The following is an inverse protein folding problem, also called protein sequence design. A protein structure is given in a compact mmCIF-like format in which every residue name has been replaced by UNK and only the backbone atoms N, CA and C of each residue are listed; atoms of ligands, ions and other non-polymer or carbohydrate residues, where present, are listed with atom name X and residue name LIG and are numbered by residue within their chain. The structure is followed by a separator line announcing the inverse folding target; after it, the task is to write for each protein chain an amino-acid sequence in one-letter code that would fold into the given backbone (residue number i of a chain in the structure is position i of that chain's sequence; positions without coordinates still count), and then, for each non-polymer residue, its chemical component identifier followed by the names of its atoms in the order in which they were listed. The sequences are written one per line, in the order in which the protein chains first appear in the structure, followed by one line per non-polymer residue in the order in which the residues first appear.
data_IF_203996977538
#
_entry.id   IF_203996977538
#
_cell.length_a   1.000
_cell.length_b   1.000
_cell.length_c   1.000
_cell.angle_alpha   90.00
_cell.angle_beta   90.00
_cell.angle_gamma   90.00
#
_symmetry.space_group_name_H-M   'P 1'
#
loop_
_entity.id
_entity.type
_entity.pdbx_description
1 polymer ?
#
# COMPACT_ATOMS: atom_id res chain seq x y z
N UNK A 1 -2.57 -49.05 -1.91
CA UNK A 1 -2.23 -47.58 -2.34
C UNK A 1 -1.21 -46.60 -1.95
N UNK A 2 -0.33 -46.02 -2.82
CA UNK A 2 0.84 -45.92 -2.16
C UNK A 2 0.29 -44.38 -1.74
N UNK A 3 1.29 -44.07 -0.08
CA UNK A 3 0.59 -43.05 0.32
C UNK A 3 1.72 -42.04 -0.57
N UNK A 4 1.13 -40.53 -0.92
CA UNK A 4 1.24 -39.38 -1.75
C UNK A 4 3.04 -39.43 -0.81
N UNK A 5 3.93 -39.12 -1.74
CA UNK A 5 5.87 -38.89 -1.18
C UNK A 5 5.30 -37.47 -0.79
N UNK A 6 5.90 -37.18 0.56
CA UNK A 6 5.89 -36.28 1.37
C UNK A 6 6.91 -34.91 0.67
N UNK A 7 6.54 -34.00 -0.39
CA UNK A 7 7.33 -33.09 -0.88
C UNK A 7 8.72 -32.26 0.42
N UNK A 8 9.48 -32.40 0.22
CA UNK A 8 10.63 -31.56 1.16
C UNK A 8 10.52 -30.27 1.64
N UNK A 9 10.81 -29.87 2.44
CA UNK A 9 10.39 -28.51 2.73
C UNK A 9 12.05 -27.78 2.36
N UNK A 10 11.54 -26.78 1.82
CA UNK A 10 12.43 -25.65 1.37
C UNK A 10 13.21 -24.70 2.14
N UNK A 11 13.77 -24.70 2.71
CA UNK A 11 14.50 -23.42 4.11
C UNK A 11 15.35 -22.64 3.04
N UNK A 12 14.91 -21.07 3.24
CA UNK A 12 15.74 -20.29 2.86
C UNK A 12 16.18 -18.91 3.84
N UNK A 13 17.13 -18.58 3.83
CA UNK A 13 17.37 -17.42 5.11
C UNK A 13 17.70 -16.32 3.87
N UNK A 14 17.82 -15.02 4.37
CA UNK A 14 18.08 -13.47 3.58
C UNK A 14 18.16 -12.32 5.30
N UNK A 15 19.30 -12.03 4.89
CA UNK A 15 19.43 -10.99 6.33
C UNK A 15 20.35 -9.37 5.73
N UNK A 16 19.75 -8.81 6.15
CA UNK A 16 20.50 -7.62 6.55
C UNK A 16 20.74 -6.85 7.45
N UNK A 17 21.55 -5.74 7.52
CA UNK A 17 21.93 -4.69 8.53
C UNK A 17 21.07 -3.70 8.61
N UNK A 18 20.86 -2.91 9.36
CA UNK A 18 19.67 -1.43 9.30
C UNK A 18 20.06 -0.86 10.30
N UNK A 19 20.47 0.16 9.74
CA UNK A 19 20.49 1.94 10.72
C UNK A 19 19.39 2.22 11.59
N UNK A 20 18.76 1.24 12.20
CA UNK A 20 18.02 1.60 12.88
C UNK A 20 17.27 1.27 14.42
N UNK A 21 17.04 1.44 15.50
CA UNK A 21 16.73 0.80 16.35
C UNK A 21 16.06 -1.02 16.35
N UNK A 22 16.18 -1.35 16.78
CA UNK A 22 15.42 -3.00 16.97
C UNK A 22 14.13 -3.03 16.72
N UNK A 23 13.49 -2.34 17.83
CA UNK A 23 11.95 -1.43 18.07
C UNK A 23 11.33 -0.71 17.12
N UNK A 24 11.89 -0.03 17.29
CA UNK A 24 11.45 0.76 15.58
C UNK A 24 11.15 -0.41 14.19
N UNK A 25 12.44 -1.32 14.26
CA UNK A 25 12.18 -2.15 12.75
C UNK A 25 11.09 -3.04 13.04
N UNK A 26 11.05 -3.74 14.31
CA UNK A 26 10.09 -4.67 14.46
C UNK A 26 8.67 -4.11 14.76
N UNK A 27 8.30 -2.83 15.04
CA UNK A 27 7.15 -2.13 14.66
C UNK A 27 6.68 -1.95 13.59
N UNK A 28 7.60 -1.82 12.53
CA UNK A 28 7.53 -1.37 10.90
C UNK A 28 6.76 -2.69 10.46
N UNK A 29 7.38 -3.79 10.84
CA UNK A 29 7.23 -5.39 10.45
C UNK A 29 6.09 -5.95 11.07
N UNK A 30 5.58 -5.62 12.21
CA UNK A 30 4.37 -6.20 13.11
C UNK A 30 3.20 -5.46 12.43
N UNK A 31 3.29 -4.14 12.16
CA UNK A 31 2.04 -2.97 12.29
C UNK A 31 2.20 -3.50 10.18
N UNK A 32 1.10 -4.34 9.96
CA UNK A 32 1.13 -4.56 8.31
C UNK A 32 0.35 -3.27 7.66
N UNK A 33 -0.24 -2.20 8.29
CA UNK A 33 -1.04 -0.92 8.04
C UNK A 33 0.17 -0.08 7.11
N UNK A 34 1.34 -0.37 7.66
CA UNK A 34 2.62 0.59 7.29
C UNK A 34 3.42 0.21 6.03
N UNK A 35 2.82 -1.80 5.54
CA UNK A 35 3.41 -2.35 4.62
C UNK A 35 3.30 -1.46 3.27
N UNK A 36 2.24 -0.65 2.82
CA UNK A 36 2.41 -0.27 1.74
C UNK A 36 3.22 1.04 1.65
N UNK A 37 3.69 1.56 2.53
CA UNK A 37 4.97 2.59 2.52
C UNK A 37 6.19 2.08 2.71
N UNK A 38 6.57 0.91 3.07
CA UNK A 38 7.86 -0.01 3.16
C UNK A 38 7.73 -0.61 2.19
N UNK A 39 7.21 -1.50 1.37
CA UNK A 39 7.30 -2.90 -0.08
C UNK A 39 6.67 -2.04 -0.58
N UNK A 40 7.54 -1.52 -2.53
CA UNK A 40 7.03 -0.95 -3.13
C UNK A 40 5.83 -1.71 -3.71
N UNK A 41 5.66 -2.79 -3.78
CA UNK A 41 5.18 -4.08 -4.39
C UNK A 41 3.74 -4.16 -4.05
N UNK A 42 3.86 -3.73 -2.21
CA UNK A 42 2.41 -3.38 -1.66
C UNK A 42 1.61 -2.66 -1.94
N UNK A 43 0.36 -2.87 -2.78
CA UNK A 43 -0.82 -1.61 -2.66
C UNK A 43 -1.42 -1.41 -1.15
N UNK A 44 -1.53 -2.61 -0.88
CA UNK A 44 -2.62 -2.58 0.60
C UNK A 44 -2.77 -3.95 1.39
N UNK A 45 -2.53 -3.36 2.33
CA UNK A 45 -2.64 -5.07 3.67
C UNK A 45 -4.00 -4.34 4.43
N UNK A 46 -4.74 -5.30 4.84
CA UNK A 46 -5.75 -5.38 5.66
C UNK A 46 -5.94 -6.21 6.64
N UNK A 47 -5.51 -5.88 8.05
CA UNK A 47 -6.16 -7.09 9.40
C UNK A 47 -7.91 -7.39 8.74
N UNK A 48 -8.11 -8.37 8.75
CA UNK A 48 -9.12 -9.08 9.16
C UNK A 48 -9.56 -9.32 10.05
N UNK A 49 -8.66 -9.65 11.00
CA UNK A 49 -9.62 -10.19 12.30
C UNK A 49 -8.05 -10.90 13.21
N UNK A 50 -8.10 -10.12 14.37
CA UNK A 50 -6.85 -10.56 15.55
C UNK A 50 -7.56 -11.65 16.59
N UNK A 51 -6.62 -11.90 17.28
CA UNK A 51 -7.08 -12.50 19.03
C UNK A 51 -7.33 -11.98 19.69
N UNK A 52 -7.39 -11.92 20.67
CA UNK A 52 -8.48 -11.33 22.03
C UNK A 52 -7.18 -10.85 22.61
N UNK A 53 -6.12 -11.39 22.17
CA UNK A 53 -4.24 -10.61 22.89
C UNK A 53 -3.52 -9.85 21.56
N UNK A 54 -3.90 -9.78 20.53
CA UNK A 54 -3.27 -9.46 19.36
C UNK A 54 -1.90 -10.05 18.89
N UNK A 55 -1.75 -11.28 19.41
CA UNK A 55 -0.82 -12.10 18.84
C UNK A 55 -1.01 -12.86 17.96
N UNK A 56 -2.17 -13.22 17.30
CA UNK A 56 -2.26 -13.50 15.69
C UNK A 56 -3.19 -13.03 15.16
N UNK A 57 -2.98 -12.57 13.80
CA UNK A 57 -3.54 -12.02 12.79
C UNK A 57 -4.21 -12.84 11.90
N UNK A 58 -4.89 -12.68 11.26
CA UNK A 58 -5.11 -13.03 9.65
C UNK A 58 -4.83 -11.71 8.63
N UNK A 59 -4.83 -11.36 7.98
CA UNK A 59 -4.30 -10.32 7.46
C UNK A 59 -4.41 -10.41 5.65
N UNK A 60 -5.15 -9.46 4.92
CA UNK A 60 -5.19 -9.78 3.45
C UNK A 60 -4.29 -8.69 2.69
N UNK A 61 -3.46 -9.24 2.03
CA UNK A 61 -2.53 -8.46 1.06
C UNK A 61 -2.74 -8.46 -0.67
N UNK A 62 -2.80 -7.38 -0.98
CA UNK A 62 -2.34 -6.64 -2.07
C UNK A 62 -1.42 -6.49 -2.72
N UNK A 63 -0.48 -7.17 -3.37
CA UNK A 63 0.48 -6.89 -4.30
C UNK A 63 0.48 -6.59 -5.85
N UNK A 64 1.33 -5.65 -6.57
CA UNK A 64 1.28 -5.71 -7.67
C UNK A 64 2.32 -6.78 -8.18
N UNK A 65 2.25 -7.10 -8.80
CA UNK A 65 3.46 -8.16 -10.57
C UNK A 65 2.85 -7.85 -11.44
N UNK A 66 4.10 -7.22 -11.91
CA UNK A 66 3.41 -6.45 -13.39
C UNK A 66 2.38 -5.91 -14.04
N UNK A 67 1.32 -5.85 -14.69
CA UNK A 67 0.62 -5.17 -14.50
C UNK A 67 -1.41 -5.63 -14.30
N UNK A 68 -0.47 -6.58 -13.03
CA UNK A 68 -1.60 -6.85 -12.29
C UNK A 68 -1.66 -6.98 -10.50
N UNK A 69 -2.59 -7.13 -9.95
CA UNK A 69 -2.85 -7.20 -8.86
C UNK A 69 -2.99 -8.56 -7.99
N UNK A 70 -2.24 -8.81 -7.16
CA UNK A 70 -2.90 -10.46 -6.97
C UNK A 70 -3.41 -10.43 -5.30
N UNK A 71 -4.53 -10.70 -4.83
CA UNK A 71 -5.15 -10.79 -3.22
C UNK A 71 -4.63 -12.38 -3.23
N UNK A 72 -4.36 -12.09 -1.79
CA UNK A 72 -4.05 -12.94 -1.21
C UNK A 72 -4.09 -13.13 0.81
N UNK A 73 -4.38 -14.52 1.46
CA UNK A 73 -4.21 -14.11 2.85
C UNK A 73 -3.10 -14.25 3.58
N UNK A 74 -2.77 -14.13 4.53
CA UNK A 74 -1.65 -14.33 5.09
C UNK A 74 -2.28 -14.79 7.21
N UNK A 75 -1.91 -15.79 7.40
CA UNK A 75 -1.41 -15.54 8.88
C UNK A 75 -0.34 -15.51 9.49
N UNK A 76 -0.19 -14.73 10.32
CA UNK A 76 0.66 -14.33 11.01
C UNK A 76 0.46 -14.41 12.66
N UNK A 77 1.85 -14.43 13.14
CA UNK A 77 2.05 -14.30 14.65
C UNK A 77 3.10 -13.57 15.26
N UNK A 78 2.59 -13.01 16.15
CA UNK A 78 3.39 -11.72 16.85
C UNK A 78 4.09 -12.05 17.76
N UNK A 79 5.62 -11.86 18.17
CA UNK A 79 6.11 -12.52 19.25
C UNK A 79 7.50 -11.19 19.66
N UNK A 80 6.50 -10.40 20.02
CA UNK A 80 6.89 -9.09 20.51
C UNK A 80 8.41 -8.88 21.12
N UNK A 81 8.19 -10.50 22.51
CA UNK A 81 9.65 -10.38 23.47
C UNK A 81 10.48 -11.13 22.57
N UNK A 82 10.29 -11.49 21.22
CA UNK A 82 11.67 -12.72 20.44
C UNK A 82 11.32 -11.66 19.28
N UNK A 83 11.26 -9.98 19.38
CA UNK A 83 11.02 -9.24 17.84
C UNK A 83 10.93 -10.28 16.84
N UNK A 84 9.66 -11.04 16.94
CA UNK A 84 9.55 -11.64 15.47
C UNK A 84 8.28 -11.72 14.74
N UNK A 85 8.13 -11.84 13.71
CA UNK A 85 6.79 -12.15 12.84
C UNK A 85 6.50 -13.40 12.47
N UNK A 86 6.26 -14.52 12.71
CA UNK A 86 5.82 -15.47 11.50
C UNK A 86 4.72 -15.07 10.72
N UNK A 87 4.88 -15.73 9.56
CA UNK A 87 3.89 -15.86 8.73
C UNK A 87 3.46 -17.10 7.90
N UNK A 88 2.32 -17.31 7.19
CA UNK A 88 1.78 -18.21 6.62
C UNK A 88 1.31 -17.95 5.56
N UNK A 89 1.13 -18.10 4.23
CA UNK A 89 -0.21 -17.95 3.20
C UNK A 89 -1.20 -19.32 3.33
N UNK A 90 -2.25 -18.62 3.55
CA UNK A 90 -3.46 -19.34 3.83
C UNK A 90 -3.81 -20.08 2.54
N UNK A 91 -3.68 -19.34 1.46
CA UNK A 91 -3.70 -20.17 0.10
C UNK A 91 -2.65 -19.83 -0.82
N UNK A 92 -2.00 -20.78 -1.53
CA UNK A 92 -1.08 -20.88 -2.15
C UNK A 92 -1.43 -21.43 -3.57
N UNK A 93 -0.63 -21.16 -4.66
CA UNK A 93 -1.32 -21.45 -6.32
C UNK A 93 0.23 -21.68 -6.35
N UNK A 94 0.22 -23.17 -7.40
CA UNK A 94 1.30 -23.78 -8.10
C UNK A 94 2.12 -22.57 -9.16
N UNK A 95 3.54 -22.70 -8.63
CA UNK A 95 4.44 -24.09 -8.72
C UNK A 95 4.08 -24.34 -7.16
N UNK A 96 4.00 -23.60 -5.82
CA UNK A 96 3.91 -23.59 -3.96
C UNK A 96 2.26 -23.94 -4.14
N UNK A 97 3.01 -25.31 -3.13
CA UNK A 97 2.15 -25.90 -2.19
C UNK A 97 1.78 -25.56 -0.76
N UNK A 98 2.85 -24.78 -0.14
CA UNK A 98 2.76 -24.27 0.99
C UNK A 98 3.87 -23.22 1.19
N UNK A 99 3.76 -21.82 1.71
CA UNK A 99 5.01 -21.23 2.09
C UNK A 99 4.51 -19.91 3.18
N UNK A 100 5.57 -20.05 3.96
CA UNK A 100 5.13 -19.44 5.58
C UNK A 100 7.07 -18.43 5.38
N UNK A 101 7.58 -18.27 6.83
CA UNK A 101 8.65 -17.97 7.27
C UNK A 101 8.10 -16.83 8.52
N UNK A 102 9.50 -16.68 7.89
CA UNK A 102 9.11 -15.12 9.61
C UNK A 102 10.79 -14.02 9.55
N UNK A 103 9.86 -13.03 10.04
CA UNK A 103 10.77 -12.10 10.20
C UNK A 103 11.30 -12.03 11.70
N UNK A 104 12.79 -11.84 11.85
CA UNK A 104 13.16 -12.16 13.03
C UNK A 104 14.33 -10.36 12.92
N UNK A 105 14.21 -9.86 14.04
CA UNK A 105 14.40 -8.19 14.32
C UNK A 105 16.03 -8.67 15.71
N UNK A 106 17.15 -8.70 15.16
CA UNK A 106 18.40 -9.15 16.63
C UNK A 106 19.09 -7.56 16.69
N UNK A 107 19.06 -7.05 17.85
CA UNK A 107 19.48 -5.59 17.97
C UNK A 107 21.13 -5.80 17.77
N UNK A 108 21.77 -5.12 17.41
CA UNK A 108 23.30 -4.87 17.38
C UNK A 108 23.79 -3.74 17.78
N UNK A 109 23.14 -2.46 18.10
CA UNK A 109 23.24 -1.05 18.68
C UNK A 109 21.84 -0.45 19.31
N UNK A 110 22.05 0.87 19.68
CA UNK A 110 20.87 1.31 20.35
C UNK A 110 20.66 1.67 18.90
N UNK A 111 21.48 1.60 17.73
CA UNK A 111 20.83 2.55 16.54
C UNK A 111 21.11 1.83 14.98
N UNK A 112 21.83 0.12 15.13
CA UNK A 112 21.53 -0.81 14.58
C UNK A 112 21.20 -2.24 15.30
N UNK A 113 20.10 -2.80 13.92
CA UNK A 113 19.60 -4.35 14.03
C UNK A 113 20.28 -5.22 12.91
N UNK A 114 20.05 -6.26 13.12
CA UNK A 114 19.92 -7.02 11.84
C UNK A 114 18.74 -7.78 11.68
N UNK A 115 18.00 -7.84 10.23
CA UNK A 115 16.60 -8.12 10.08
C UNK A 115 16.98 -9.25 9.12
N UNK A 116 16.10 -10.32 9.85
CA UNK A 116 16.34 -11.71 9.35
C UNK A 116 15.03 -12.22 8.75
N UNK A 117 15.12 -12.43 6.91
CA UNK A 117 13.96 -12.77 6.71
C UNK A 117 13.88 -14.25 6.06
N UNK A 118 13.15 -15.47 6.41
CA UNK A 118 12.93 -16.79 6.62
C UNK A 118 11.95 -17.13 5.83
N UNK A 119 12.18 -18.26 4.98
CA UNK A 119 11.07 -18.27 4.25
C UNK A 119 11.39 -20.19 4.36
N UNK A 120 10.00 -21.12 4.49
CA UNK A 120 10.12 -22.40 4.19
C UNK A 120 8.96 -22.60 3.68
N UNK A 121 9.19 -23.16 2.71
CA UNK A 121 7.94 -23.56 1.59
C UNK A 121 7.99 -24.96 0.89
N UNK A 122 7.06 -25.36 0.18
CA UNK A 122 6.63 -27.13 -0.51
C UNK A 122 6.49 -26.88 -1.60
N UNK A 123 7.31 -27.22 -2.64
CA UNK A 123 6.72 -27.12 -4.26
C UNK A 123 5.03 -28.41 -3.95
N UNK A 124 4.65 -27.79 -5.15
CA UNK A 124 3.44 -28.23 -5.79
C UNK A 124 4.03 -30.05 -6.04
N UNK A 125 5.09 -29.71 -6.65
CA UNK A 125 6.14 -31.00 -7.65
C UNK A 125 7.13 -31.25 -7.25
N UNK A 126 7.91 -32.64 -7.31
CA UNK A 126 9.20 -33.04 -6.88
C UNK A 126 10.28 -32.74 -8.42
N UNK A 127 9.48 -31.91 -9.22
CA UNK A 127 10.59 -31.56 -10.66
C UNK A 127 11.46 -30.47 -10.17
N UNK A 128 13.00 -31.03 -10.84
CA UNK A 128 13.84 -29.91 -10.60
C UNK A 128 13.59 -28.38 -10.81
N UNK A 129 13.00 -28.72 -12.19
CA UNK A 129 12.84 -27.12 -12.86
C UNK A 129 11.72 -26.28 -11.88
N UNK A 130 11.07 -27.03 -10.91
CA UNK A 130 10.35 -26.06 -10.29
C UNK A 130 11.07 -25.83 -8.82
N UNK A 131 11.39 -26.71 -8.57
CA UNK A 131 12.37 -26.40 -7.10
C UNK A 131 13.20 -24.77 -7.88
N UNK A 132 13.97 -25.26 -8.75
CA UNK A 132 14.69 -23.94 -9.45
C UNK A 132 14.24 -22.86 -9.53
N UNK A 133 12.90 -23.15 -10.04
CA UNK A 133 12.36 -21.84 -9.95
C UNK A 133 12.03 -21.27 -9.05
N UNK A 134 10.90 -21.93 -8.04
CA UNK A 134 10.81 -21.36 -6.61
C UNK A 134 11.92 -20.59 -5.79
N UNK A 135 13.72 -21.45 -6.17
CA UNK A 135 14.44 -20.73 -5.21
C UNK A 135 14.70 -19.66 -5.92
N UNK A 136 15.10 -19.77 -7.21
CA UNK A 136 15.53 -18.06 -7.88
C UNK A 136 14.66 -16.96 -7.50
N UNK A 137 12.75 -17.44 -7.16
CA UNK A 137 12.18 -16.41 -7.18
C UNK A 137 12.12 -15.52 -5.82
N UNK A 138 12.31 -16.81 -4.58
CA UNK A 138 12.57 -16.57 -3.60
C UNK A 138 13.78 -15.82 -3.61
N UNK A 139 14.66 -15.91 -4.03
CA UNK A 139 15.96 -14.89 -3.81
C UNK A 139 15.66 -14.02 -4.02
N UNK A 140 15.55 -13.39 -5.48
CA UNK A 140 14.89 -11.95 -6.10
C UNK A 140 14.36 -11.55 -5.36
N UNK A 141 13.11 -12.07 -4.82
CA UNK A 141 11.74 -11.53 -3.79
C UNK A 141 12.44 -10.93 -2.45
N UNK A 142 13.12 -11.16 -1.60
CA UNK A 142 13.77 -11.39 -0.71
C UNK A 142 14.62 -10.67 -0.17
N UNK A 143 15.29 -10.41 -1.44
CA UNK A 143 16.88 -9.23 -1.76
C UNK A 143 16.17 -8.25 -2.04
N UNK A 144 15.05 -7.81 -2.69
CA UNK A 144 14.18 -6.60 -2.66
C UNK A 144 13.62 -5.90 -1.94
N UNK A 145 12.94 -7.10 -1.39
CA UNK A 145 11.93 -6.95 -0.07
C UNK A 145 12.40 -6.34 1.20
N UNK A 146 14.21 -6.69 1.69
CA UNK A 146 14.81 -6.96 2.67
C UNK A 146 15.60 -5.02 2.36
N UNK A 147 16.36 -5.08 1.06
CA UNK A 147 16.55 -3.49 0.43
C UNK A 147 15.52 -2.53 0.50
N UNK A 148 14.11 -2.82 0.23
CA UNK A 148 13.42 -2.35 0.18
C UNK A 148 13.04 -1.53 2.22
N UNK A 149 12.61 -2.78 2.32
CA UNK A 149 12.56 -2.09 4.34
C UNK A 149 14.09 -1.82 4.74
N UNK A 150 15.04 -2.04 4.44
CA UNK A 150 16.54 -1.23 5.05
C UNK A 150 16.32 -0.02 4.46
N UNK A 151 15.80 0.66 3.48
CA UNK A 151 15.68 2.07 2.87
C UNK A 151 14.30 2.51 3.78
N UNK A 152 13.44 2.33 3.78
CA UNK A 152 12.56 2.86 4.83
C UNK A 152 12.54 2.73 6.01
N UNK A 153 13.12 1.77 6.78
CA UNK A 153 13.44 1.81 8.47
C UNK A 153 14.57 2.70 8.39
N UNK A 154 15.59 2.95 7.70
CA UNK A 154 16.67 3.79 8.13
C UNK A 154 16.19 5.33 7.79
N UNK A 155 15.66 5.55 6.36
CA UNK A 155 14.54 6.87 6.46
C UNK A 155 13.87 7.14 7.57
N UNK A 156 13.00 6.43 8.02
CA UNK A 156 12.08 6.56 9.40
C UNK A 156 12.85 7.27 10.39
N UNK A 157 14.06 5.94 10.75
CA UNK A 157 15.11 6.35 11.84
C UNK A 157 15.91 7.47 12.10
N UNK A 158 16.19 8.09 10.30
CA UNK A 158 17.00 9.46 10.12
C UNK A 158 15.87 10.49 10.75
N UNK A 159 14.60 10.80 9.93
CA UNK A 159 13.61 11.83 10.44
C UNK A 159 12.10 11.21 10.50
N UNK A 160 11.87 11.08 10.76
CA UNK A 160 10.00 10.63 11.20
C UNK A 160 9.07 11.87 10.83
N UNK A 161 9.71 12.69 10.55
CA UNK A 161 8.79 13.99 9.73
C UNK A 161 8.37 13.64 8.40
N UNK A 162 9.49 13.30 8.13
CA UNK A 162 9.29 12.65 6.49
C UNK A 162 8.15 11.76 6.17
N UNK A 163 7.41 11.39 7.22
CA UNK A 163 6.27 10.81 7.26
C UNK A 163 5.09 11.54 7.24
N UNK A 164 4.06 11.97 6.09
CA UNK A 164 3.28 13.19 6.05
C UNK A 164 1.98 12.44 5.35
N UNK A 165 0.44 12.70 6.81
CA UNK A 165 -0.78 11.96 6.72
C UNK A 165 -1.44 13.25 6.34
N UNK A 166 -2.56 13.11 5.89
CA UNK A 166 -3.08 14.27 5.44
C UNK A 166 -4.20 13.70 5.10
N UNK A 167 -5.62 14.20 5.80
CA UNK A 167 -7.13 13.41 5.33
C UNK A 167 -7.96 14.90 5.34
N UNK A 168 -8.56 14.88 4.59
CA UNK A 168 -9.80 15.93 4.12
C UNK A 168 -11.20 15.27 4.33
N UNK A 169 -12.55 15.56 4.82
CA UNK A 169 -13.74 15.01 4.90
C UNK A 169 -14.91 15.66 4.21
N UNK A 170 -15.60 15.44 3.99
CA UNK A 170 -17.42 16.19 3.74
C UNK A 170 -18.13 15.32 3.92
N UNK A 171 -19.36 16.20 4.19
CA UNK A 171 -20.70 15.65 4.50
C UNK A 171 -21.47 15.63 3.16
N UNK A 172 -21.96 14.68 2.45
CA UNK A 172 -23.10 14.82 1.67
C UNK A 172 -24.54 14.03 1.35
N UNK A 173 -25.54 15.35 1.42
CA UNK A 173 -26.78 14.67 1.42
C UNK A 173 -27.11 13.72 0.03
N UNK A 174 -26.56 12.49 0.24
CA UNK A 174 -26.51 11.44 -0.66
C UNK A 174 -26.46 10.28 0.00
N UNK A 175 -26.54 8.93 -0.64
CA UNK A 175 -26.38 7.77 -0.47
C UNK A 175 -24.93 7.38 -0.64
N UNK A 176 -24.23 6.78 0.57
CA UNK A 176 -22.86 6.28 0.50
C UNK A 176 -22.70 5.54 -0.94
N UNK A 177 -23.70 4.73 -1.71
CA UNK A 177 -23.22 4.05 -2.99
C UNK A 177 -23.24 5.16 -4.24
N UNK A 178 -24.06 6.33 -4.05
CA UNK A 178 -23.61 7.17 -4.74
C UNK A 178 -22.23 8.13 -5.30
N UNK A 179 -21.71 8.69 -3.92
CA UNK A 179 -20.46 8.63 -3.60
C UNK A 179 -19.51 7.83 -4.45
N UNK A 180 -19.88 6.37 -3.59
CA UNK A 180 -18.48 5.67 -3.93
C UNK A 180 -18.27 5.07 -5.61
N UNK A 181 -19.90 5.13 -6.26
CA UNK A 181 -19.93 5.09 -7.72
C UNK A 181 -19.25 5.76 -8.27
N UNK A 182 -19.29 7.69 -7.84
CA UNK A 182 -18.42 8.82 -8.64
C UNK A 182 -17.01 8.49 -8.49
N UNK A 183 -16.45 7.59 -7.06
CA UNK A 183 -15.26 7.71 -7.13
C UNK A 183 -14.23 6.59 -7.43
N UNK A 184 -15.53 4.91 -8.06
CA UNK A 184 -15.11 3.87 -8.56
C UNK A 184 -14.63 4.53 -9.95
N UNK A 185 -15.83 4.91 -10.34
CA UNK A 185 -15.65 5.41 -12.08
C UNK A 185 -14.96 6.09 -12.46
N UNK A 186 -13.81 6.52 -12.28
CA UNK A 186 -12.35 7.09 -12.60
C UNK A 186 -12.51 7.54 -13.81
N UNK A 187 -13.05 6.55 -15.20
CA UNK A 187 -12.83 6.54 -16.25
C UNK A 187 -13.87 7.97 -16.94
N UNK A 188 -14.92 8.16 -16.37
CA UNK A 188 -15.51 9.34 -16.37
C UNK A 188 -15.27 10.87 -15.89
N UNK A 189 -13.86 10.72 -14.69
CA UNK A 189 -13.78 11.86 -14.38
C UNK A 189 -13.32 13.20 -15.77
N UNK A 190 -12.56 12.87 -16.67
CA UNK A 190 -12.40 13.92 -17.64
C UNK A 190 -13.80 14.95 -17.78
N UNK A 191 -15.05 14.42 -17.47
CA UNK A 191 -16.35 14.98 -18.12
C UNK A 191 -16.92 15.63 -16.80
N UNK A 192 -16.45 15.04 -15.56
CA UNK A 192 -16.94 15.23 -14.31
C UNK A 192 -15.85 16.31 -13.37
N UNK A 193 -14.74 16.38 -13.68
CA UNK A 193 -13.83 16.90 -13.14
C UNK A 193 -12.53 17.98 -13.74
N UNK A 194 -13.00 19.26 -13.60
CA UNK A 194 -12.26 20.17 -14.69
C UNK A 194 -10.76 20.31 -14.84
N UNK A 195 -9.51 19.72 -13.98
CA UNK A 195 -8.49 19.88 -14.26
C UNK A 195 -7.80 18.43 -14.51
N UNK A 196 -8.79 17.13 -14.83
CA UNK A 196 -8.53 15.81 -15.21
C UNK A 196 -8.49 16.13 -16.56
N UNK A 197 -7.81 15.75 -17.62
CA UNK A 197 -7.46 15.98 -19.00
C UNK A 197 -8.28 14.45 -19.62
N UNK A 198 -7.49 13.68 -19.17
CA UNK A 198 -7.76 12.00 -19.75
C UNK A 198 -7.46 11.23 -18.98
N UNK A 199 -8.50 9.96 -18.90
CA UNK A 199 -7.94 8.75 -17.45
C UNK A 199 -7.96 7.52 -18.57
N UNK A 200 -7.02 6.94 -18.36
CA UNK A 200 -6.83 5.83 -19.11
C UNK A 200 -6.99 4.45 -18.12
N UNK A 201 -8.64 4.02 -17.92
CA UNK A 201 -8.97 3.12 -17.31
C UNK A 201 -8.46 1.92 -17.62
N UNK A 202 -8.00 0.32 -16.92
CA UNK A 202 -7.46 -0.48 -17.34
C UNK A 202 -8.05 -1.52 -16.22
N UNK A 203 -8.71 -2.79 -16.16
CA UNK A 203 -9.01 -3.76 -15.21
C UNK A 203 -7.49 -4.55 -14.48
N UNK A 204 -7.01 -4.24 -13.68
CA UNK A 204 -5.66 -5.46 -12.80
C UNK A 204 -5.90 -6.59 -12.34
N UNK A 205 -6.97 -7.16 -12.42
CA UNK A 205 -7.82 -8.41 -11.57
C UNK A 205 -9.19 -7.29 -11.19
N UNK A 206 -9.93 -8.82 -10.08
CA UNK A 206 -11.17 -8.75 -9.47
C UNK A 206 -10.93 -7.32 -8.11
N UNK A 207 -11.67 -6.18 -8.72
CA UNK A 207 -11.84 -4.63 -8.40
C UNK A 207 -10.47 -4.16 -8.03
N UNK A 208 -9.83 -4.62 -9.44
CA UNK A 208 -8.80 -3.77 -9.03
C UNK A 208 -8.14 -3.01 -10.67
N UNK A 209 -8.19 -1.86 -10.33
CA UNK A 209 -8.00 -0.44 -11.43
C UNK A 209 -6.85 -0.20 -11.29
N UNK A 210 -5.94 -0.18 -12.57
CA UNK A 210 -5.05 0.63 -13.39
C UNK A 210 -5.57 1.80 -14.13
N UNK A 211 -4.60 2.88 -13.60
CA UNK A 211 -5.09 4.51 -13.88
C UNK A 211 -3.63 4.94 -14.23
N UNK A 212 -3.96 5.52 -15.29
CA UNK A 212 -2.97 6.54 -16.23
C UNK A 212 -3.88 7.78 -16.29
N UNK A 213 -3.42 8.79 -16.23
CA UNK A 213 -3.90 10.00 -15.90
C UNK A 213 -3.17 11.33 -16.27
N UNK A 214 -3.77 12.33 -16.99
CA UNK A 214 -3.06 13.53 -16.26
C UNK A 214 -4.50 14.81 -16.38
N UNK A 215 -3.31 15.48 -15.34
CA UNK A 215 -3.91 16.89 -14.68
C UNK A 215 -3.45 18.00 -15.46
N UNK A 216 -4.32 18.94 -15.54
CA UNK A 216 -3.72 19.85 -15.94
C UNK A 216 -3.32 21.19 -15.18
N UNK A 217 -2.23 21.85 -14.77
CA UNK A 217 -2.02 22.75 -13.82
C UNK A 217 -2.39 24.33 -14.15
N UNK A 218 -2.59 25.25 -12.86
CA UNK A 218 -2.97 26.71 -13.26
C UNK A 218 -1.87 27.27 -14.37
N UNK A 219 -0.16 26.40 -14.13
CA UNK A 219 0.35 27.30 -15.00
C UNK A 219 0.76 26.09 -16.37
N UNK A 220 -0.28 25.72 -16.78
CA UNK A 220 -0.43 25.22 -18.11
C UNK A 220 0.52 23.99 -18.37
N UNK A 221 0.96 23.50 -17.91
CA UNK A 221 1.74 22.13 -17.41
C UNK A 221 0.99 21.02 -17.13
N UNK A 222 1.28 19.77 -17.74
CA UNK A 222 0.30 18.37 -17.61
C UNK A 222 1.56 17.76 -16.94
N UNK A 223 0.63 17.03 -15.71
CA UNK A 223 1.32 16.35 -15.00
C UNK A 223 0.70 14.55 -15.09
N UNK A 224 1.14 13.83 -15.73
CA UNK A 224 1.27 12.61 -15.63
C UNK A 224 0.83 11.51 -14.31
N UNK A 225 0.05 10.97 -14.23
CA UNK A 225 -0.08 10.25 -13.17
C UNK A 225 -0.68 8.56 -13.23
N UNK A 226 -0.16 7.72 -12.36
CA UNK A 226 -0.01 6.36 -12.77
C UNK A 226 -0.05 5.63 -11.71
N UNK A 227 -1.60 4.92 -11.18
CA UNK A 227 -1.92 4.22 -9.63
C UNK A 227 -2.52 3.19 -10.12
N UNK A 228 -2.21 2.64 -9.08
CA UNK A 228 -3.17 1.20 -8.91
C UNK A 228 -4.32 1.33 -7.71
N UNK A 229 -5.50 1.41 -8.12
CA UNK A 229 -6.30 1.15 -7.15
C UNK A 229 -6.84 -0.16 -6.68
N UNK A 230 -7.45 -0.88 -5.63
CA UNK A 230 -8.12 -1.68 -5.21
C UNK A 230 -8.99 -1.20 -4.83
N UNK A 231 -10.80 -1.65 -5.13
CA UNK A 231 -11.46 -1.07 -4.78
C UNK A 231 -12.89 -1.82 -3.67
N UNK A 232 -13.61 -1.62 -2.72
CA UNK A 232 -13.90 -2.34 -1.91
C UNK A 232 -15.58 -1.84 -1.77
N UNK A 233 -16.32 -1.91 -2.57
CA UNK A 233 -18.04 -2.23 -2.97
C UNK A 233 -18.52 -1.82 -1.35
N UNK A 234 -18.99 -1.20 -0.93
CA UNK A 234 -19.94 -0.22 -1.71
C UNK A 234 -19.17 1.27 -1.03
N UNK A 235 -17.84 1.31 -0.15
CA UNK A 235 -17.59 1.80 0.58
C UNK A 235 -16.16 2.77 0.65
N UNK A 236 -14.84 1.77 0.20
CA UNK A 236 -13.83 2.34 0.11
C UNK A 236 -13.23 1.67 -1.10
N UNK A 237 -12.32 2.80 -1.32
CA UNK A 237 -10.99 2.67 -2.34
C UNK A 237 -9.66 2.71 -1.75
N UNK A 238 -8.40 2.00 -1.90
CA UNK A 238 -7.14 2.31 -1.39
C UNK A 238 -6.20 2.51 -2.83
N UNK A 239 -5.09 3.04 -2.90
CA UNK A 239 -4.95 3.32 -3.80
C UNK A 239 -3.32 3.26 -3.32
N UNK A 240 -2.26 3.47 -4.71
CA UNK A 240 -0.66 3.45 -4.70
C UNK A 240 -0.12 4.10 -5.79
N UNK A 241 0.12 5.14 -5.61
CA UNK A 241 0.93 5.94 -6.86
C UNK A 241 2.29 5.10 -7.48
N UNK A 242 2.20 4.54 -8.96
CA UNK A 242 3.32 3.82 -9.85
C UNK A 242 4.42 4.75 -9.78
N UNK A 243 3.57 5.87 -10.46
CA UNK A 243 4.36 7.08 -11.00
C UNK A 243 4.77 8.38 -9.71
N UNK A 244 5.67 9.06 -9.37
CA UNK A 244 5.74 9.53 -8.24
C UNK A 244 6.24 11.08 -8.58
N UNK A 245 5.37 12.37 -8.28
CA UNK A 245 6.57 13.85 -8.06
C UNK A 245 7.79 13.29 -7.55
N UNK A 246 8.57 14.42 -7.86
CA UNK A 246 10.01 14.13 -7.06
C UNK A 246 9.73 14.71 -5.83
N UNK A 247 8.98 14.89 -4.90
CA UNK A 247 9.08 15.59 -3.72
C UNK A 247 8.87 13.89 -2.90
N UNK A 248 8.40 13.06 -3.80
CA UNK A 248 7.58 11.71 -3.20
C UNK A 248 8.36 10.69 -3.64
N UNK A 249 8.68 9.88 -1.89
CA UNK A 249 9.36 8.49 -1.95
C UNK A 249 8.56 7.66 -2.30
N UNK A 250 7.49 7.89 -1.91
CA UNK A 250 6.05 7.22 -1.53
C UNK A 250 4.70 7.76 -1.53
N UNK A 251 3.72 7.63 -2.68
CA UNK A 251 2.65 7.96 -2.37
C UNK A 251 1.42 7.09 -2.03
N UNK A 252 0.69 7.05 -0.89
CA UNK A 252 -0.13 6.22 -0.93
C UNK A 252 -1.78 6.81 -0.79
N UNK A 253 -3.01 6.37 -0.66
CA UNK A 253 -4.19 6.99 -0.11
C UNK A 253 -5.37 5.99 -0.41
N UNK A 254 -6.56 6.82 0.37
CA UNK A 254 -7.64 6.07 0.04
C UNK A 254 -9.15 7.17 0.12
N UNK A 255 -9.79 6.39 -0.20
CA UNK A 255 -11.59 6.65 -0.02
C UNK A 255 -12.38 5.83 0.72
N UNK A 256 -12.82 6.99 1.95
CA UNK A 256 -13.95 5.84 2.50
C UNK A 256 -14.87 6.66 2.32
N UNK A 257 -16.01 5.56 2.48
CA UNK A 257 -17.52 6.22 2.29
C UNK A 257 -18.65 6.11 3.50
N UNK A 258 -18.90 6.76 4.67
CA UNK A 258 -19.81 6.38 5.65
C UNK A 258 -20.87 6.75 5.95
N UNK A 259 -21.86 6.07 6.44
CA UNK A 259 -23.57 6.15 6.32
C UNK A 259 -23.16 7.35 7.58
N UNK A 260 -23.62 8.38 7.01
CA UNK A 260 -24.30 9.36 8.36
C UNK A 260 -25.50 9.97 8.80
N UNK A 261 -26.65 9.02 9.12
CA UNK A 261 -28.26 9.25 8.94
C UNK A 261 -28.75 8.94 7.72
N UNK A 262 -29.28 9.86 7.22
CA UNK A 262 -29.62 9.58 5.65
C UNK A 262 -28.89 9.98 4.48
N UNK A 263 -27.95 10.35 4.77
CA UNK A 263 -26.64 10.89 4.18
C UNK A 263 -25.23 10.34 3.99
N UNK A 264 -24.29 11.04 3.94
CA UNK A 264 -22.92 10.10 3.68
C UNK A 264 -21.86 11.02 4.33
N UNK A 265 -20.50 10.36 4.96
CA UNK A 265 -19.54 11.27 5.23
C UNK A 265 -18.47 10.83 3.90
N UNK A 266 -17.81 11.29 3.26
CA UNK A 266 -16.58 10.78 2.63
C UNK A 266 -15.37 11.48 2.70
N UNK A 267 -14.57 10.86 3.15
CA UNK A 267 -12.87 10.93 3.49
C UNK A 267 -11.83 10.55 2.34
N UNK A 268 -10.74 11.82 2.17
CA UNK A 268 -10.00 11.33 1.24
C UNK A 268 -8.64 11.71 2.26
N UNK A 269 -7.73 10.57 2.55
CA UNK A 269 -6.55 10.12 3.25
C UNK A 269 -5.70 10.54 2.27
N UNK A 270 -4.37 10.71 2.64
CA UNK A 270 -3.04 10.39 1.72
C UNK A 270 -2.14 10.06 3.04
N UNK A 271 -1.01 8.75 2.62
CA UNK A 271 -0.03 8.88 3.20
C UNK A 271 1.34 9.18 2.01
N UNK A 272 2.21 9.89 2.56
CA UNK A 272 3.14 10.86 1.38
C UNK A 272 4.45 10.38 2.61
N UNK A 273 5.27 9.53 1.55
CA UNK A 273 6.99 9.88 2.32
C UNK A 273 7.67 10.31 1.34
N UNK A 274 8.45 11.76 1.97
CA UNK A 274 9.15 13.19 1.43
C UNK A 274 10.18 12.46 0.93
N UNK A 275 11.04 12.29 -0.57
CA UNK A 275 12.02 12.36 -0.68
C UNK A 275 13.23 13.53 -0.37
N UNK A 276 14.19 14.09 0.39
CA UNK A 276 14.83 14.34 0.95
C UNK A 276 15.45 15.58 -0.24
N UNK A 277 15.81 14.66 -1.42
CA UNK A 277 16.33 15.21 -2.39
C UNK A 277 15.82 15.70 -3.22
N UNK A 278 14.22 14.86 -3.29
CA UNK A 278 13.39 15.83 -3.65
C UNK A 278 13.06 17.46 -3.23
N UNK A 279 12.89 17.53 -1.94
CA UNK A 279 12.76 18.38 -1.58
C UNK A 279 13.70 19.83 -1.80
N UNK A 280 15.18 19.56 -2.19
CA UNK A 280 15.37 20.87 -2.53
C UNK A 280 15.64 21.14 -4.15
N UNK A 281 15.05 19.91 -4.65
CA UNK A 281 14.92 20.19 -6.11
C UNK A 281 13.49 21.37 -6.65
N UNK A 282 12.67 20.81 -5.50
CA UNK A 282 11.43 21.26 -6.02
C UNK A 282 11.03 22.43 -5.21
N UNK A 283 11.17 22.87 -3.65
CA UNK A 283 11.45 23.78 -3.12
C UNK A 283 12.64 25.32 -3.09
N UNK A 284 13.15 24.43 -3.51
CA UNK A 284 14.55 25.03 -3.78
C UNK A 284 15.69 24.85 -2.48
N UNK A 285 16.94 25.37 -3.14
CA UNK A 285 18.08 25.40 -2.00
C UNK A 285 17.63 25.36 -0.91
N UNK A 286 17.83 25.06 0.83
CA UNK A 286 17.86 25.40 1.77
C UNK A 286 16.17 25.42 2.30
N UNK A 287 15.19 24.57 1.58
CA UNK A 287 14.13 24.10 2.25
C UNK A 287 14.13 22.83 3.05
N UNK A 288 13.65 22.90 4.37
CA UNK A 288 13.31 22.51 5.00
C UNK A 288 12.47 21.30 4.83
N UNK A 289 12.57 20.12 5.90
CA UNK A 289 11.33 19.37 5.80
C UNK A 289 9.84 19.49 6.27
N UNK A 290 9.73 20.80 6.94
CA UNK A 290 8.21 21.36 7.50
C UNK A 290 7.88 22.13 6.77
N UNK A 291 8.61 22.97 5.61
CA UNK A 291 7.86 23.29 4.41
C UNK A 291 7.90 22.74 3.56
N UNK A 292 7.85 21.52 3.40
CA UNK A 292 8.10 20.48 2.38
C UNK A 292 6.74 19.76 2.61
N UNK A 293 6.26 19.31 3.88
CA UNK A 293 5.41 18.94 4.56
C UNK A 293 3.85 19.83 4.05
N UNK A 294 4.24 21.34 4.55
CA UNK A 294 3.51 21.94 4.54
C UNK A 294 2.70 22.35 2.71
N UNK A 295 3.89 22.25 2.26
CA UNK A 295 3.42 22.30 0.36
C UNK A 295 2.71 21.15 0.25
N UNK A 296 2.93 19.81 1.05
CA UNK A 296 2.53 19.05 0.07
C UNK A 296 1.11 18.82 1.05
N UNK A 297 1.11 19.25 2.16
CA UNK A 297 -0.22 19.15 2.78
C UNK A 297 -1.65 20.02 1.78
N UNK A 298 -0.64 21.06 1.37
CA UNK A 298 -1.68 22.46 0.63
C UNK A 298 -2.43 21.78 -0.64
N UNK A 299 -1.10 21.27 -1.32
CA UNK A 299 -1.03 20.90 -3.12
C UNK A 299 -2.23 19.41 -2.69
N UNK A 300 -2.35 18.77 -1.92
CA UNK A 300 -2.89 17.49 -2.30
C UNK A 300 -4.58 18.18 -1.35
N UNK A 301 -4.32 18.53 -0.38
CA UNK A 301 -5.79 18.96 0.70
C UNK A 301 -6.93 19.89 -0.98
N UNK A 302 -5.83 20.28 -1.58
CA UNK A 302 -6.73 21.54 -2.71
C UNK A 302 -7.28 20.25 -3.22
N UNK A 303 -6.28 19.23 -4.24
CA UNK A 303 -7.14 18.30 -5.12
C UNK A 303 -7.73 17.75 -4.69
N UNK A 304 -7.91 17.14 -3.69
CA UNK A 304 -8.75 16.10 -3.04
C UNK A 304 -10.20 16.76 -2.41
N UNK A 305 -9.76 18.04 -1.74
CA UNK A 305 -11.29 18.52 -1.41
C UNK A 305 -12.20 18.98 -2.73
N UNK A 306 -11.63 19.12 -3.93
CA UNK A 306 -12.31 19.56 -5.39
C UNK A 306 -12.88 17.77 -5.76
N UNK A 307 -11.95 16.81 -5.80
CA UNK A 307 -12.73 15.36 -6.25
C UNK A 307 -13.94 15.46 -5.26
N UNK A 308 -13.86 15.45 -3.74
CA UNK A 308 -14.90 15.53 -2.77
C UNK A 308 -16.33 16.06 -2.97
N UNK A 309 -15.99 17.47 -3.50
CA UNK A 309 -17.04 18.16 -3.80
C UNK A 309 -18.03 18.06 -4.83
N UNK A 310 -16.88 17.09 -5.80
CA UNK A 310 -18.01 16.82 -7.56
C UNK A 310 -18.35 15.43 -6.93
N UNK A 311 -17.82 14.65 -5.91
CA UNK A 311 -18.52 13.31 -5.74
C UNK A 311 -20.00 13.72 -4.93
N UNK A 312 -19.86 15.01 -3.59
CA UNK A 312 -20.81 15.79 -2.75
C UNK A 312 -22.17 15.97 -4.49
N UNK A 313 -21.91 16.52 -5.09
CA UNK A 313 -22.70 17.08 -6.36
C UNK A 313 -23.38 16.25 -7.00
N UNK A 314 -22.84 15.37 -7.49
CA UNK A 314 -22.88 14.29 -7.95
C UNK A 314 -24.14 13.11 -7.05
N UNK A 315 -23.93 12.72 -5.81
CA UNK A 315 -24.87 12.40 -5.18
C UNK A 315 -26.22 13.14 -4.85
N UNK A 316 -25.80 14.08 -4.45
CA UNK A 316 -26.77 15.08 -4.37
C UNK A 316 -27.79 15.35 -5.50
N UNK A 317 -27.26 15.63 -6.68
CA UNK A 317 -28.37 15.71 -7.57
C UNK A 317 -28.64 14.28 -8.09
N UNK A 318 -28.23 13.56 -7.87
CA UNK A 318 -29.20 11.92 -8.05
C UNK A 318 -30.23 11.39 -7.14
N UNK A 319 -30.35 11.88 -5.89
CA UNK A 319 -30.90 12.23 -4.55
C UNK A 319 -32.32 13.06 -5.03
N UNK A 320 -32.09 14.21 -5.22
CA UNK A 320 -33.20 15.16 -5.59
C UNK A 320 -33.86 14.99 -7.47
N UNK A 321 -33.03 14.04 -7.92
CA UNK A 321 -33.46 14.29 -9.46
C UNK A 321 -34.20 12.92 -9.96
N UNK A 322 -34.09 11.46 -8.60
CA UNK A 322 -34.53 10.88 -8.73
C UNK A 322 -36.32 10.50 -7.84
N UNK A 323 -36.66 12.09 -7.59
CA UNK A 323 -38.29 12.15 -7.38
C UNK A 323 -39.78 12.23 -8.03
#
# INVERSE_FOLDING_TARGET
MSAPARTEVYEVEHRAEVAAPAELAYRLLSDVTHWPRLFPNIVHMEQFSSDGDGTSERVGVWLTSGERVFPWVALRVLRPGELRVDYRQETTQAPVADMGGSWIVEPLSERACRVRLLHDCRPATDEPATLEFIAETLERNSTAELAAFKEAAEREAADERLVTEIEDTARVDGSVADVYEFLADAAAWPGRIPHIVSVDAREGGDNVQLLDWVTHTERGVDHPSKVVRVCFPPDRIVYRHQLLPPLAAVHTGSYTVTADGDGAVVSSRHTVVLSESGIASVLGEGADVEQARDFTRRALSTSSREVLARAKEFAEHRRHGGG
#
